data_IF_271124944125
#
_entry.id   IF_271124944125
#
_cell.length_a   1.000
_cell.length_b   1.000
_cell.length_c   1.000
_cell.angle_alpha   90.00
_cell.angle_beta   90.00
_cell.angle_gamma   90.00
#
_symmetry.space_group_name_H-M   'P 1'
#
loop_
_entity.id
_entity.type
_entity.pdbx_description
1 polymer ?
#
# COMPACT_ATOMS: atom_id res chain seq x y z
N UNK A 1 -40.33 -15.35 -71.73
CA UNK A 1 -40.61 -16.04 -70.24
C UNK A 1 -39.55 -14.73 -69.85
N UNK A 2 -40.18 -13.73 -69.10
CA UNK A 2 -39.52 -12.83 -68.03
C UNK A 2 -38.85 -13.20 -66.61
N UNK A 3 -39.35 -13.92 -66.30
CA UNK A 3 -39.68 -14.89 -64.68
C UNK A 3 -38.19 -14.98 -64.13
N UNK A 4 -37.29 -15.44 -64.76
CA UNK A 4 -35.65 -15.95 -64.30
C UNK A 4 -34.86 -15.06 -63.60
N UNK A 5 -35.22 -13.74 -64.29
CA UNK A 5 -34.41 -12.50 -63.81
C UNK A 5 -34.47 -11.90 -62.36
N UNK A 6 -35.82 -11.73 -62.32
CA UNK A 6 -36.85 -11.22 -61.02
C UNK A 6 -36.36 -11.99 -59.87
N UNK A 7 -36.49 -12.79 -59.98
CA UNK A 7 -36.40 -14.52 -58.74
C UNK A 7 -34.31 -13.67 -57.86
N UNK A 8 -33.63 -13.80 -58.97
CA UNK A 8 -32.23 -13.66 -58.55
C UNK A 8 -31.66 -12.31 -57.90
N UNK A 9 -32.94 -11.38 -58.45
CA UNK A 9 -32.63 -10.12 -57.47
C UNK A 9 -33.41 -9.65 -56.17
N UNK A 10 -34.08 -10.97 -55.90
CA UNK A 10 -35.21 -10.72 -54.45
C UNK A 10 -34.12 -11.70 -53.37
N UNK A 11 -32.97 -12.51 -53.94
CA UNK A 11 -32.42 -13.91 -53.09
C UNK A 11 -31.11 -12.85 -52.81
N UNK A 12 -30.73 -11.60 -53.36
CA UNK A 12 -29.44 -10.52 -53.25
C UNK A 12 -29.26 -9.63 -51.51
N UNK A 13 -30.84 -9.43 -51.45
CA UNK A 13 -31.53 -8.46 -50.38
C UNK A 13 -31.37 -9.08 -48.69
N UNK A 14 -31.02 -10.54 -48.84
CA UNK A 14 -31.05 -10.86 -47.51
C UNK A 14 -29.65 -11.30 -46.49
N UNK A 15 -28.54 -10.09 -47.30
CA UNK A 15 -27.60 -10.50 -46.12
C UNK A 15 -26.85 -8.62 -45.78
N UNK A 16 -28.31 -7.70 -45.24
CA UNK A 16 -28.07 -6.64 -44.92
C UNK A 16 -28.14 -7.19 -43.18
N UNK A 17 -26.88 -7.83 -42.45
CA UNK A 17 -27.81 -7.97 -40.79
C UNK A 17 -26.69 -6.84 -40.62
N UNK A 18 -28.05 -5.92 -39.89
CA UNK A 18 -28.02 -4.78 -39.63
C UNK A 18 -27.24 -5.02 -37.65
N UNK A 19 -25.78 -4.89 -37.58
CA UNK A 19 -25.39 -4.98 -36.15
C UNK A 19 -27.08 -3.85 -34.92
N UNK A 20 -27.33 -5.08 -34.55
CA UNK A 20 -28.25 -4.57 -33.20
C UNK A 20 -27.43 -4.16 -32.38
N UNK A 21 -27.48 -2.76 -32.10
CA UNK A 21 -26.25 -2.66 -30.76
C UNK A 21 -27.11 -2.68 -29.65
N UNK A 22 -27.28 -3.50 -28.43
CA UNK A 22 -27.88 -3.45 -27.39
C UNK A 22 -26.73 -2.64 -26.56
N UNK A 23 -27.81 -1.43 -25.93
CA UNK A 23 -27.79 -0.67 -25.25
C UNK A 23 -28.32 -0.85 -23.98
N UNK A 24 -27.80 -1.21 -22.21
CA UNK A 24 -28.21 -1.63 -21.20
C UNK A 24 -27.26 -1.28 -20.14
N UNK A 25 -27.33 0.18 -19.49
CA UNK A 25 -27.62 0.65 -18.67
C UNK A 25 -28.75 0.60 -17.60
N UNK A 26 -29.12 -0.34 -16.81
CA UNK A 26 -30.39 -1.04 -16.11
C UNK A 26 -30.02 -1.68 -14.66
N UNK A 27 -30.90 -0.33 -13.48
CA UNK A 27 -30.30 -0.30 -12.65
C UNK A 27 -30.67 -2.38 -12.31
N UNK A 28 -30.22 -2.40 -10.64
CA UNK A 28 -30.06 -4.02 -10.00
C UNK A 28 -31.67 -4.49 -10.50
N UNK A 29 -32.02 -5.22 -11.02
CA UNK A 29 -33.39 -5.65 -11.29
C UNK A 29 -34.40 -5.90 -12.28
N UNK A 30 -33.76 -4.92 -12.95
CA UNK A 30 -34.71 -4.30 -14.38
C UNK A 30 -34.20 -5.41 -15.45
N UNK A 31 -35.29 -5.82 -16.51
CA UNK A 31 -35.43 -6.57 -17.44
C UNK A 31 -34.33 -5.84 -18.49
N UNK A 32 -34.05 -6.49 -19.36
CA UNK A 32 -33.12 -5.99 -20.57
C UNK A 32 -34.58 -5.71 -21.91
N UNK A 33 -34.57 -4.24 -21.97
CA UNK A 33 -35.65 -3.59 -22.62
C UNK A 33 -36.46 -2.59 -22.00
N UNK A 34 -36.05 -2.83 -20.80
CA UNK A 34 -37.01 -2.15 -19.90
C UNK A 34 -36.77 -0.52 -19.97
N UNK A 35 -37.85 0.69 -19.91
CA UNK A 35 -38.21 1.99 -19.91
C UNK A 35 -37.35 2.80 -18.60
N UNK A 36 -36.84 1.92 -17.62
CA UNK A 36 -35.81 2.10 -16.58
C UNK A 36 -34.17 2.53 -17.79
N UNK A 37 -34.19 1.48 -18.52
CA UNK A 37 -32.60 1.67 -19.17
C UNK A 37 -32.05 2.56 -19.33
N UNK A 38 -31.19 3.92 -19.17
CA UNK A 38 -31.19 4.49 -20.02
C UNK A 38 -29.62 4.29 -21.39
N UNK A 39 -29.43 5.40 -22.16
CA UNK A 39 -28.61 5.36 -23.35
C UNK A 39 -27.42 5.39 -22.98
N UNK A 40 -26.29 4.81 -23.25
CA UNK A 40 -25.01 5.04 -22.67
C UNK A 40 -24.59 6.29 -22.96
N UNK A 41 -24.08 7.34 -22.17
CA UNK A 41 -23.19 8.39 -22.18
C UNK A 41 -22.03 7.76 -22.61
N UNK A 42 -21.34 8.63 -23.38
CA UNK A 42 -19.42 8.11 -23.26
C UNK A 42 -18.94 9.06 -22.66
N UNK A 43 -19.53 9.18 -21.46
CA UNK A 43 -18.73 9.38 -20.05
C UNK A 43 -18.08 8.31 -19.51
N UNK A 44 -16.62 8.63 -19.68
CA UNK A 44 -15.69 7.68 -19.60
C UNK A 44 -15.70 7.03 -18.20
N UNK A 45 -16.01 5.96 -17.01
CA UNK A 45 -16.53 5.90 -15.81
C UNK A 45 -15.09 5.97 -15.42
N UNK A 46 -14.90 6.50 -13.88
CA UNK A 46 -14.28 6.80 -12.96
C UNK A 46 -13.07 5.87 -13.73
N UNK A 47 -11.61 7.06 -13.25
CA UNK A 47 -10.19 6.13 -13.49
C UNK A 47 -10.10 5.27 -12.75
N UNK A 48 -9.80 4.00 -13.73
CA UNK A 48 -9.46 2.59 -12.86
C UNK A 48 -7.77 2.56 -12.28
N UNK A 49 -7.73 2.28 -11.24
CA UNK A 49 -6.31 1.94 -10.47
C UNK A 49 -5.42 1.20 -11.39
N UNK A 50 -4.16 2.10 -12.33
CA UNK A 50 -3.61 1.29 -12.97
C UNK A 50 -2.29 0.79 -12.45
N UNK A 51 -2.82 0.24 -11.09
CA UNK A 51 -1.59 -0.85 -10.39
C UNK A 51 -1.98 -0.91 -8.99
N UNK A 52 -1.23 -1.36 -8.34
CA UNK A 52 -1.31 -2.16 -6.70
C UNK A 52 0.10 -1.58 -5.59
N UNK A 53 -0.37 -0.74 -4.31
CA UNK A 53 0.66 -0.66 -3.04
C UNK A 53 0.98 -1.75 -2.76
N UNK A 54 2.06 -1.75 -2.76
CA UNK A 54 3.02 -2.73 -1.53
C UNK A 54 3.54 -1.83 -0.44
N UNK A 55 3.10 -2.67 0.45
CA UNK A 55 3.23 -2.14 1.44
C UNK A 55 4.75 -2.25 2.12
N UNK A 56 5.32 -1.52 2.37
CA UNK A 56 7.17 -1.77 2.91
C UNK A 56 7.16 -1.50 4.18
N UNK A 57 8.23 -2.36 4.92
CA UNK A 57 8.21 -2.37 6.39
C UNK A 57 9.82 -2.33 6.48
N UNK A 58 10.01 -1.67 8.00
CA UNK A 58 11.38 -1.66 8.67
C UNK A 58 10.89 -2.52 10.32
N UNK A 59 12.23 -2.30 10.79
CA UNK A 59 12.82 -2.82 11.91
C UNK A 59 13.34 -2.08 12.77
N UNK A 60 13.22 -2.77 14.05
CA UNK A 60 14.10 -1.99 14.71
C UNK A 60 14.82 -3.20 15.82
N UNK A 61 16.07 -3.40 16.05
CA UNK A 61 16.22 -4.68 17.02
C UNK A 61 17.88 -4.06 18.31
N UNK A 62 17.39 -4.12 19.09
CA UNK A 62 18.69 -3.79 20.27
C UNK A 62 19.42 -4.86 20.76
N UNK A 63 20.29 -4.98 21.43
CA UNK A 63 21.42 -5.91 22.23
C UNK A 63 22.50 -5.32 23.02
N UNK A 64 22.10 -5.66 24.32
CA UNK A 64 22.99 -5.25 25.35
C UNK A 64 24.08 -5.62 24.72
N UNK A 65 24.49 -6.65 24.97
CA UNK A 65 25.72 -7.42 24.85
C UNK A 65 26.58 -6.53 23.49
N UNK A 66 26.27 -6.47 22.45
CA UNK A 66 26.37 -5.71 21.60
C UNK A 66 26.22 -4.14 21.49
N UNK A 67 25.68 -3.49 22.93
CA UNK A 67 25.90 -2.22 23.10
C UNK A 67 25.29 -1.25 21.92
N UNK A 68 24.22 -1.61 21.43
CA UNK A 68 23.71 -1.03 19.74
C UNK A 68 22.24 -1.28 19.67
N UNK A 69 21.69 -0.45 18.80
CA UNK A 69 20.47 -0.86 17.84
C UNK A 69 20.94 -0.79 16.31
N UNK A 70 20.26 -1.69 15.59
CA UNK A 70 20.22 -2.19 14.18
C UNK A 70 18.78 -1.95 13.82
N UNK A 71 19.15 -1.47 12.31
CA UNK A 71 17.61 -1.24 11.75
C UNK A 71 17.16 -2.09 10.43
N UNK A 72 16.57 -2.03 9.89
CA UNK A 72 15.81 -2.68 8.70
C UNK A 72 14.68 -1.68 8.07
N UNK A 73 14.88 -1.46 6.65
CA UNK A 73 13.72 -0.37 5.83
C UNK A 73 13.70 -0.98 4.70
N UNK A 74 12.35 -0.55 4.20
CA UNK A 74 11.91 -1.03 2.72
C UNK A 74 11.68 -2.06 2.36
N UNK A 75 11.19 -3.64 3.51
CA UNK A 75 11.55 -4.40 2.51
C UNK A 75 10.00 -4.59 2.69
N UNK A 76 9.50 -5.78 1.65
CA UNK A 76 8.34 -5.90 1.26
C UNK A 76 7.36 -6.80 2.14
N UNK A 77 8.24 -7.38 3.18
CA UNK A 77 7.10 -8.39 4.49
C UNK A 77 7.60 -7.50 5.65
N UNK A 78 7.00 -8.34 6.46
CA UNK A 78 7.19 -7.82 8.36
C UNK A 78 8.55 -8.88 8.59
N UNK A 79 8.59 -9.97 8.19
CA UNK A 79 9.04 -11.11 8.53
C UNK A 79 10.90 -10.77 8.05
N UNK A 80 11.11 -10.25 6.70
CA UNK A 80 12.10 -9.63 6.02
C UNK A 80 12.83 -8.96 6.93
N UNK A 81 11.52 -7.97 6.76
CA UNK A 81 12.57 -6.88 8.14
C UNK A 81 13.16 -6.71 8.87
N UNK A 82 12.51 -7.71 10.23
CA UNK A 82 13.13 -8.46 11.20
C UNK A 82 14.37 -9.06 11.16
N UNK A 83 14.13 -10.12 10.09
CA UNK A 83 15.19 -11.10 10.00
C UNK A 83 16.20 -10.29 9.34
N UNK A 84 15.96 -9.02 8.70
CA UNK A 84 17.64 -8.01 8.05
C UNK A 84 18.25 -7.36 9.21
N UNK A 85 17.44 -7.27 10.21
CA UNK A 85 17.85 -6.26 11.74
C UNK A 85 18.56 -7.18 12.25
N UNK A 86 17.64 -8.46 12.62
CA UNK A 86 18.22 -9.09 13.45
C UNK A 86 19.73 -9.70 12.84
N UNK A 87 19.57 -9.98 11.69
CA UNK A 87 20.92 -10.38 11.01
C UNK A 87 22.59 -9.55 11.47
N UNK A 88 21.63 -8.55 10.90
CA UNK A 88 22.81 -7.02 11.34
C UNK A 88 23.04 -6.72 12.43
N UNK A 89 21.80 -7.36 13.36
CA UNK A 89 22.86 -7.30 14.76
C UNK A 89 23.75 -8.55 15.37
N UNK A 90 23.39 -9.85 14.93
CA UNK A 90 24.41 -10.72 15.04
C UNK A 90 25.31 -10.66 14.43
N UNK A 91 25.75 -10.22 13.34
CA UNK A 91 26.62 -10.08 12.81
C UNK A 91 28.30 -9.33 13.55
N UNK A 92 27.62 -9.08 14.39
CA UNK A 92 28.50 -8.12 15.56
C UNK A 92 29.52 -9.28 16.51
N UNK A 93 28.41 -10.74 16.60
CA UNK A 93 28.96 -11.41 17.50
C UNK A 93 27.91 -11.64 19.03
N UNK A 94 26.68 -10.49 19.23
CA UNK A 94 25.84 -10.37 19.82
C UNK A 94 25.11 -11.70 19.66
N UNK A 95 24.87 -11.94 21.29
CA UNK A 95 23.72 -13.65 20.80
C UNK A 95 22.33 -13.19 21.49
N UNK A 96 22.41 -11.95 22.33
CA UNK A 96 20.86 -11.37 22.93
C UNK A 96 20.27 -10.03 22.05
N UNK A 97 20.28 -10.25 20.55
CA UNK A 97 19.63 -9.10 19.89
C UNK A 97 18.34 -9.79 19.79
N UNK A 98 17.45 -8.47 20.53
CA UNK A 98 15.79 -8.66 20.74
C UNK A 98 15.27 -7.51 19.65
N UNK A 99 14.00 -7.96 18.75
CA UNK A 99 13.43 -6.92 18.02
C UNK A 99 12.36 -5.90 18.35
N UNK A 100 12.83 -4.67 18.83
CA UNK A 100 12.25 -3.55 19.34
C UNK A 100 11.09 -3.56 18.99
N UNK A 101 10.66 -3.13 17.83
CA UNK A 101 9.87 -3.26 16.89
C UNK A 101 9.99 -3.47 15.37
N UNK A 102 8.62 -3.62 14.86
CA UNK A 102 8.36 -3.41 13.65
C UNK A 102 7.40 -2.81 12.98
N UNK A 103 7.28 -1.56 11.89
CA UNK A 103 6.56 -0.64 11.59
C UNK A 103 6.19 -0.62 10.03
N UNK A 104 5.31 -0.23 9.32
CA UNK A 104 4.98 -0.19 7.65
C UNK A 104 4.46 1.00 7.56
N UNK A 105 4.16 1.21 6.09
CA UNK A 105 4.44 2.51 5.87
C UNK A 105 3.97 3.49 6.53
N UNK A 106 5.37 4.23 7.19
CA UNK A 106 4.99 5.14 8.10
C UNK A 106 6.28 5.61 8.72
N UNK A 107 6.75 6.17 9.92
CA UNK A 107 7.87 6.84 10.05
C UNK A 107 7.95 6.27 11.73
N UNK A 108 9.34 6.09 11.93
CA UNK A 108 9.20 5.87 13.24
C UNK A 108 10.62 7.20 13.74
N UNK A 109 10.28 7.08 15.60
CA UNK A 109 11.51 7.40 15.50
C UNK A 109 11.83 6.79 17.56
N UNK A 110 13.06 7.27 17.23
CA UNK A 110 13.77 7.04 18.73
C UNK A 110 14.20 7.89 19.39
N UNK A 111 14.12 7.77 21.16
CA UNK A 111 14.58 8.95 22.03
C UNK A 111 15.06 8.18 23.09
N UNK A 112 15.81 8.98 23.52
CA UNK A 112 16.57 8.60 24.63
C UNK A 112 16.57 9.66 25.89
N UNK A 113 17.04 9.01 27.09
CA UNK A 113 17.75 10.01 28.23
C UNK A 113 18.89 9.91 28.37
N UNK A 114 19.87 10.78 28.78
CA UNK A 114 21.46 10.39 29.44
C UNK A 114 21.09 10.29 30.88
N UNK A 115 20.09 10.74 31.30
CA UNK A 115 19.96 10.97 32.88
C UNK A 115 19.30 9.39 33.29
N UNK A 116 18.60 8.72 32.70
CA UNK A 116 17.63 7.41 33.39
C UNK A 116 18.14 6.48 32.46
N UNK A 117 18.83 6.32 31.42
CA UNK A 117 18.65 5.25 30.90
C UNK A 117 17.75 4.56 29.42
N UNK A 118 16.47 5.33 29.93
CA UNK A 118 15.46 5.36 29.91
C UNK A 118 14.89 5.80 28.30
N UNK A 119 14.27 4.85 27.22
CA UNK A 119 13.81 5.57 26.28
C UNK A 119 12.45 5.21 25.64
N UNK A 120 12.14 5.50 24.71
CA UNK A 120 11.17 5.09 23.67
C UNK A 120 11.07 5.05 22.44
N UNK A 121 10.31 4.54 21.83
CA UNK A 121 10.23 4.04 20.11
C UNK A 121 8.71 4.08 20.21
N UNK A 122 8.25 5.55 18.87
CA UNK A 122 7.25 5.96 18.78
C UNK A 122 6.93 5.92 17.27
N UNK A 123 5.73 5.81 16.47
CA UNK A 123 5.72 6.09 15.29
C UNK A 123 5.04 6.96 14.79
N UNK A 124 5.24 8.07 13.43
CA UNK A 124 4.08 8.83 13.17
C UNK A 124 4.59 9.21 11.81
N UNK A 125 3.47 9.69 10.86
CA UNK A 125 3.17 9.69 9.92
C UNK A 125 3.99 10.97 8.76
N UNK A 126 4.92 11.42 9.45
CA UNK A 126 6.26 11.90 9.17
C UNK A 126 7.46 11.90 10.15
N UNK A 127 8.54 11.82 9.53
CA UNK A 127 9.62 12.38 11.07
C UNK A 127 9.76 12.81 11.77
N UNK A 128 8.95 14.09 11.41
CA UNK A 128 8.47 14.97 12.82
C UNK A 128 7.36 14.72 13.79
N UNK A 129 6.85 14.30 13.64
CA UNK A 129 6.01 13.81 14.19
C UNK A 129 5.96 12.35 15.01
N UNK A 130 7.03 11.30 13.96
CA UNK A 130 7.93 10.49 14.85
C UNK A 130 8.42 10.82 15.76
N UNK A 131 9.34 11.55 16.20
CA UNK A 131 9.88 12.52 16.70
C UNK A 131 9.26 13.10 18.23
N UNK A 132 8.07 13.94 18.06
CA UNK A 132 7.41 14.33 18.58
C UNK A 132 7.04 13.52 19.81
N UNK A 133 6.24 12.77 19.85
CA UNK A 133 5.81 11.25 20.19
C UNK A 133 6.86 10.88 20.84
N UNK A 134 7.89 10.33 19.99
CA UNK A 134 8.82 9.82 21.09
C UNK A 134 9.43 10.60 22.03
N UNK A 135 9.64 12.08 21.53
CA UNK A 135 10.37 12.78 23.10
C UNK A 135 9.10 12.81 24.09
N UNK A 136 7.78 12.87 23.71
CA UNK A 136 6.83 13.49 24.46
C UNK A 136 6.75 12.08 25.37
N UNK A 137 6.76 10.85 24.87
CA UNK A 137 6.83 9.65 25.70
C UNK A 137 7.95 9.42 26.20
N UNK A 138 9.52 9.75 26.00
CA UNK A 138 10.42 9.53 26.64
C UNK A 138 10.48 10.23 27.73
N UNK A 139 9.82 11.66 27.70
CA UNK A 139 10.02 12.77 28.76
C UNK A 139 9.15 12.24 30.44
N UNK A 140 7.86 11.69 29.49
CA UNK A 140 7.04 11.07 30.80
C UNK A 140 7.52 9.99 31.24
N UNK A 141 8.15 8.70 30.62
CA UNK A 141 8.80 7.77 31.10
C UNK A 141 9.98 8.22 32.26
N UNK A 142 10.97 8.99 31.85
CA UNK A 142 11.84 9.39 32.46
C UNK A 142 12.54 10.35 33.64
N UNK A 143 11.31 11.23 33.20
CA UNK A 143 11.07 12.64 34.12
C UNK A 143 12.77 13.50 33.38
N UNK A 144 13.22 12.85 32.54
CA UNK A 144 14.52 13.80 32.29
C UNK A 144 14.30 14.52 30.88
N UNK A 145 14.98 15.60 30.83
CA UNK A 145 14.88 15.83 29.34
C UNK A 145 15.68 14.72 28.17
N UNK A 146 14.60 14.33 26.98
CA UNK A 146 14.93 13.32 26.14
C UNK A 146 15.63 13.96 24.55
N UNK A 147 16.20 13.44 24.31
CA UNK A 147 16.63 13.71 22.64
C UNK A 147 16.20 12.86 21.61
N UNK A 148 15.75 13.02 20.76
CA UNK A 148 15.73 12.06 19.27
C UNK A 148 17.28 11.37 18.76
N UNK A 149 17.47 9.79 18.81
CA UNK A 149 18.56 9.26 18.59
C UNK A 149 18.22 9.00 17.42
N UNK A 150 16.99 8.40 16.96
CA UNK A 150 16.93 8.22 15.30
C UNK A 150 15.62 8.25 14.85
N UNK A 151 15.48 8.96 13.47
CA UNK A 151 14.37 8.39 12.68
C UNK A 151 14.70 8.00 11.40
N UNK A 152 13.68 7.04 10.97
CA UNK A 152 13.24 6.66 9.85
C UNK A 152 12.30 6.64 8.93
N UNK A 153 11.90 6.39 8.00
CA UNK A 153 10.49 6.10 7.24
C UNK A 153 10.32 4.90 6.06
N UNK A 154 9.61 3.95 6.46
CA UNK A 154 9.34 3.21 5.10
C UNK A 154 8.22 3.85 4.33
N UNK A 155 8.51 4.08 2.89
CA UNK A 155 7.26 4.36 2.02
C UNK A 155 7.00 3.43 0.97
N UNK A 156 5.46 2.72 0.96
CA UNK A 156 4.63 2.34 0.08
C UNK A 156 5.34 2.08 -1.32
N UNK A 157 5.16 1.32 -1.95
CA UNK A 157 5.51 0.98 -3.52
C UNK A 157 4.40 1.17 -4.25
N UNK A 158 4.06 2.01 -5.35
CA UNK A 158 3.24 1.49 -6.31
C UNK A 158 4.02 1.19 -7.18
N UNK A 159 3.37 -0.18 -7.70
CA UNK A 159 3.53 -0.85 -8.78
C UNK A 159 2.20 -0.65 -9.88
N UNK A 160 2.55 -0.52 -11.20
CA UNK A 160 1.62 -0.39 -12.01
C UNK A 160 1.78 -1.66 -13.15
N UNK A 161 0.16 -1.53 -13.48
CA UNK A 161 -0.19 -3.15 -14.11
C UNK A 161 0.54 -2.87 -15.59
#
# INVERSE_FOLDING_TARGET
MNSLGSFLFLLAISFFSTDVMAQTRCPTGVQAGGAQCLPDDEDSGPARPTGEWIKTWGALVSSNQGHGAWTSTGKTTEDAARQDALGKCRSTGASDCVVDMAYFNQCVAVAGSNGSGAGSIDTGKNESVASQRALDSCQKKSGFKCSVMYTDCTKPIFVKY
#
